data_IF_856567483020
#
_entry.id   IF_856567483020
#
_cell.length_a   1.000
_cell.length_b   1.000
_cell.length_c   1.000
_cell.angle_alpha   90.00
_cell.angle_beta   90.00
_cell.angle_gamma   90.00
#
_symmetry.space_group_name_H-M   'P 1'
#
loop_
_entity.id
_entity.type
_entity.pdbx_description
1 polymer ?
#
# COMPACT_ATOMS: atom_id res chain seq x y z
N UNK A 1 -18.75 -8.68 5.74
CA UNK A 1 -18.12 -8.21 4.96
C UNK A 1 -16.55 -7.64 4.97
N UNK A 2 -16.80 -6.71 6.16
CA UNK A 2 -15.27 -6.31 6.41
C UNK A 2 -14.61 -7.39 6.82
N UNK A 3 -15.14 -8.64 7.82
CA UNK A 3 -14.10 -9.65 7.86
C UNK A 3 -13.40 -10.79 6.93
N UNK A 4 -14.00 -10.40 5.53
CA UNK A 4 -13.73 -11.06 4.07
C UNK A 4 -12.17 -10.92 3.64
N UNK A 5 -12.35 -9.23 3.96
CA UNK A 5 -11.01 -8.30 3.55
C UNK A 5 -9.88 -8.31 4.75
N UNK A 6 -10.03 -9.15 5.72
CA UNK A 6 -9.15 -9.33 6.92
C UNK A 6 -7.70 -9.74 6.32
N UNK A 7 -7.50 -10.60 5.45
CA UNK A 7 -6.86 -11.65 5.01
C UNK A 7 -6.78 -11.82 2.88
N UNK A 8 -5.46 -11.89 2.43
CA UNK A 8 -4.92 -11.74 1.29
C UNK A 8 -5.89 -12.65 0.93
N UNK A 9 -6.46 -13.88 1.35
CA UNK A 9 -7.20 -14.87 0.86
C UNK A 9 -8.46 -14.67 0.24
N UNK A 10 -9.10 -12.95 0.45
CA UNK A 10 -9.93 -13.12 -0.58
C UNK A 10 -9.67 -12.90 -1.94
N UNK A 11 -8.37 -12.61 -2.41
CA UNK A 11 -7.68 -12.49 -3.77
C UNK A 11 -7.71 -13.49 -4.59
N UNK A 12 -8.37 -14.53 -3.96
CA UNK A 12 -8.38 -16.31 -4.47
C UNK A 12 -9.35 -16.59 -3.65
N UNK A 13 -10.76 -16.19 -3.64
CA UNK A 13 -12.05 -16.58 -3.37
C UNK A 13 -12.86 -16.27 -4.19
N UNK A 14 -13.14 -17.34 -4.68
CA UNK A 14 -13.97 -17.33 -6.07
C UNK A 14 -15.40 -16.52 -6.15
N UNK A 15 -15.64 -16.01 -4.84
CA UNK A 15 -16.99 -15.18 -4.49
C UNK A 15 -16.94 -13.96 -5.15
N UNK A 16 -15.32 -13.48 -5.52
CA UNK A 16 -14.99 -12.74 -6.32
C UNK A 16 -14.77 -12.42 -7.70
N UNK A 17 -14.94 -13.22 -8.67
CA UNK A 17 -14.81 -13.59 -9.72
C UNK A 17 -15.31 -12.53 -10.81
N UNK A 18 -14.06 -12.08 -11.27
CA UNK A 18 -14.11 -10.63 -12.20
C UNK A 18 -14.72 -9.58 -11.94
N UNK A 19 -14.10 -9.56 -10.45
CA UNK A 19 -14.80 -8.51 -9.10
C UNK A 19 -13.39 -7.77 -8.36
N UNK A 20 -12.25 -8.03 -8.79
CA UNK A 20 -10.90 -7.47 -8.03
C UNK A 20 -10.12 -7.34 -9.52
N UNK A 21 -9.69 -5.78 -8.90
CA UNK A 21 -8.85 -4.80 -9.48
C UNK A 21 -7.76 -5.09 -8.68
N UNK A 22 -6.52 -5.11 -9.54
CA UNK A 22 -5.19 -5.29 -9.08
C UNK A 22 -4.31 -4.66 -9.72
N UNK A 23 -3.61 -4.11 -9.05
CA UNK A 23 -2.31 -3.17 -8.97
C UNK A 23 -1.46 -3.74 -9.92
N UNK A 24 -1.23 -2.80 -11.40
CA UNK A 24 -0.10 -3.32 -12.49
C UNK A 24 0.88 -2.60 -11.97
N UNK A 25 1.12 -3.73 -10.75
CA UNK A 25 2.98 -3.66 -10.05
C UNK A 25 3.39 -5.55 -9.79
N UNK A 26 4.23 -5.92 -10.68
CA UNK A 26 4.64 -7.06 -10.54
C UNK A 26 5.12 -7.52 -9.00
N UNK A 27 6.18 -6.14 -8.36
CA UNK A 27 6.48 -6.67 -7.10
C UNK A 27 5.54 -6.72 -6.19
N UNK A 28 4.46 -5.94 -6.20
CA UNK A 28 3.25 -5.67 -5.15
C UNK A 28 2.42 -6.92 -4.90
N UNK A 29 2.20 -7.57 -6.68
CA UNK A 29 1.71 -8.58 -6.66
C UNK A 29 2.21 -10.02 -5.97
N UNK A 30 3.44 -10.20 -6.55
CA UNK A 30 4.39 -11.40 -6.00
C UNK A 30 4.53 -11.23 -4.74
N UNK A 31 4.74 -10.51 -4.14
CA UNK A 31 5.13 -9.64 -2.26
C UNK A 31 3.55 -10.72 -1.81
N UNK A 32 2.85 -10.27 -2.18
CA UNK A 32 1.53 -10.28 -1.98
C UNK A 32 0.88 -12.12 -2.17
N UNK A 33 1.39 -12.60 -2.77
CA UNK A 33 1.19 -14.10 -3.14
C UNK A 33 1.60 -14.83 -2.21
N UNK A 34 3.34 -14.11 -2.24
CA UNK A 34 4.35 -15.38 -1.17
C UNK A 34 3.46 -15.13 0.36
N UNK A 35 3.51 -13.83 0.58
CA UNK A 35 2.56 -13.72 1.71
C UNK A 35 1.48 -14.51 1.76
N UNK A 36 0.71 -14.71 1.38
CA UNK A 36 -0.59 -15.41 1.16
C UNK A 36 -0.16 -17.24 1.15
N UNK A 37 0.58 -17.42 0.29
CA UNK A 37 1.18 -18.85 0.44
C UNK A 37 2.07 -19.36 1.62
N UNK A 38 1.94 -17.94 2.80
CA UNK A 38 2.78 -18.57 3.45
C UNK A 38 2.40 -18.19 4.95
N UNK A 39 0.74 -17.82 4.91
CA UNK A 39 0.26 -17.15 5.63
C UNK A 39 0.33 -17.92 7.40
N UNK A 40 0.03 -19.25 7.14
CA UNK A 40 0.20 -19.80 8.54
C UNK A 40 1.91 -20.07 9.01
N UNK A 41 2.81 -20.06 8.52
CA UNK A 41 4.29 -19.48 8.59
C UNK A 41 4.30 -18.12 9.61
N UNK A 42 3.38 -17.05 9.00
CA UNK A 42 3.89 -15.56 9.65
C UNK A 42 2.81 -15.87 10.89
N UNK A 43 1.89 -16.43 11.05
CA UNK A 43 1.12 -16.67 12.04
C UNK A 43 1.68 -17.20 13.39
N UNK A 44 2.58 -18.62 12.71
CA UNK A 44 3.10 -19.01 13.59
C UNK A 44 4.62 -18.20 13.98
N UNK A 45 4.71 -17.41 13.73
CA UNK A 45 6.10 -16.61 14.00
C UNK A 45 7.29 -17.05 13.07
N UNK A 46 7.62 -18.06 12.43
CA UNK A 46 8.61 -19.01 11.59
C UNK A 46 9.19 -18.46 10.49
N UNK A 47 8.41 -17.84 10.14
CA UNK A 47 8.90 -16.64 9.38
C UNK A 47 8.34 -15.13 9.13
N UNK A 48 9.09 -13.86 8.22
CA UNK A 48 8.79 -12.85 8.79
C UNK A 48 8.12 -12.13 6.90
N UNK A 49 7.64 -11.27 7.12
CA UNK A 49 6.81 -10.25 5.89
C UNK A 49 8.06 -10.30 5.05
N UNK A 50 9.34 -9.84 5.48
CA UNK A 50 10.47 -9.35 5.00
C UNK A 50 10.75 -10.03 4.17
N UNK A 51 11.28 -11.30 5.03
CA UNK A 51 11.73 -12.32 4.49
C UNK A 51 11.36 -13.13 3.21
N UNK A 52 10.02 -13.33 3.48
CA UNK A 52 8.75 -13.69 2.11
C UNK A 52 8.71 -12.84 0.73
N UNK A 53 8.29 -11.36 1.26
CA UNK A 53 8.30 -10.57 0.39
C UNK A 53 9.85 -10.62 -0.74
N UNK A 54 10.85 -10.54 -0.31
CA UNK A 54 12.11 -10.57 -0.61
C UNK A 54 12.58 -11.94 -1.04
N UNK A 55 11.89 -12.84 -1.10
CA UNK A 55 12.22 -14.09 -1.52
C UNK A 55 12.45 -14.05 -3.50
N UNK A 56 13.28 -14.24 -3.43
CA UNK A 56 13.50 -14.42 -5.29
C UNK A 56 14.09 -15.82 -5.33
N UNK A 57 13.87 -17.10 -4.74
CA UNK A 57 14.26 -18.11 -4.94
C UNK A 57 13.48 -18.98 -6.04
N UNK A 58 13.98 -19.81 -6.87
CA UNK A 58 12.94 -20.63 -7.36
C UNK A 58 12.04 -21.15 -7.57
N UNK A 59 12.02 -21.57 -5.75
CA UNK A 59 10.81 -22.03 -5.19
C UNK A 59 9.91 -21.09 -5.29
N UNK A 60 10.03 -19.81 -4.36
CA UNK A 60 9.23 -18.63 -4.40
C UNK A 60 8.47 -18.12 -5.73
N UNK A 61 9.59 -18.03 -6.56
CA UNK A 61 9.00 -17.44 -7.97
C UNK A 61 7.88 -18.76 -8.33
N UNK A 62 8.15 -19.97 -8.69
CA UNK A 62 7.30 -20.88 -8.88
C UNK A 62 5.97 -21.09 -7.92
N UNK A 63 5.89 -20.84 -7.05
CA UNK A 63 4.75 -20.79 -5.87
C UNK A 63 3.90 -19.09 -6.35
N UNK A 64 4.84 -17.79 -6.38
CA UNK A 64 3.44 -16.90 -6.96
C UNK A 64 3.12 -16.89 -8.20
N UNK A 65 4.01 -17.71 -9.22
CA UNK A 65 3.45 -18.22 -10.26
C UNK A 65 2.26 -18.85 -10.57
N UNK A 66 2.40 -20.28 -9.57
CA UNK A 66 0.74 -21.20 -9.49
C UNK A 66 -0.52 -19.84 -8.65
N UNK A 67 -0.17 -19.39 -7.84
CA UNK A 67 -1.36 -18.64 -7.24
C UNK A 67 -1.84 -17.58 -8.26
N UNK A 68 -0.73 -16.42 -9.10
CA UNK A 68 -1.40 -15.81 -9.49
C UNK A 68 -2.17 -15.90 -10.72
N UNK A 69 -1.85 -17.27 -11.58
CA UNK A 69 -2.68 -18.30 -12.18
C UNK A 69 -3.91 -18.15 -11.63
N UNK A 70 -4.04 -18.58 -10.58
CA UNK A 70 -5.10 -19.27 -9.77
C UNK A 70 -6.08 -18.65 -9.94
N UNK A 71 -5.32 -17.29 -9.56
CA UNK A 71 -6.20 -15.63 -9.00
C UNK A 71 -6.71 -15.01 -10.44
N UNK A 72 -6.44 -15.22 -11.54
CA UNK A 72 -6.59 -14.86 -12.91
C UNK A 72 -8.31 -14.31 -13.35
N UNK A 73 -8.94 -15.96 -12.75
CA UNK A 73 -10.70 -15.62 -12.91
C UNK A 73 -10.82 -14.25 -11.95
N UNK A 74 -10.96 -14.22 -11.20
CA UNK A 74 -11.24 -13.23 -10.24
C UNK A 74 -10.72 -12.04 -10.70
N UNK A 75 -9.74 -11.84 -11.65
CA UNK A 75 -9.29 -10.39 -11.96
C UNK A 75 -10.08 -9.36 -12.82
N UNK A 76 -10.66 -8.45 -12.48
CA UNK A 76 -11.79 -7.84 -13.69
C UNK A 76 -10.90 -6.75 -14.74
N UNK A 77 -9.42 -6.46 -13.98
CA UNK A 77 -8.13 -5.96 -14.51
C UNK A 77 -7.00 -5.28 -13.55
N UNK A 78 -6.10 -5.14 -14.40
CA UNK A 78 -4.82 -4.33 -13.78
C UNK A 78 -5.31 -3.18 -14.38
N UNK A 79 -5.00 -2.01 -12.91
CA UNK A 79 -5.24 -1.13 -12.98
C UNK A 79 -3.52 -0.50 -12.52
N UNK A 80 -3.29 1.03 -13.09
CA UNK A 80 -2.88 2.08 -12.66
C UNK A 80 -3.40 3.42 -12.05
N UNK A 81 -4.77 3.59 -12.53
CA UNK A 81 -5.23 5.24 -12.37
C UNK A 81 -6.94 5.02 -12.49
N UNK A 82 -8.00 3.85 -13.13
CA UNK A 82 -8.91 4.19 -13.16
C UNK A 82 -9.45 3.31 -12.28
N UNK A 83 -9.11 2.75 -11.24
CA UNK A 83 -9.73 1.80 -9.81
C UNK A 83 -10.79 2.58 -9.48
N UNK A 84 -10.61 3.72 -9.02
CA UNK A 84 -11.78 4.74 -8.16
C UNK A 84 -13.36 4.40 -9.38
N UNK A 85 -13.30 4.44 -10.38
CA UNK A 85 -14.45 5.18 -11.11
C UNK A 85 -14.83 3.24 -11.70
N UNK A 86 -13.81 1.98 -11.25
CA UNK A 86 -14.90 0.97 -11.19
C UNK A 86 -15.36 0.54 -9.85
N UNK A 87 -14.57 0.87 -8.70
CA UNK A 87 -15.25 0.71 -7.60
C UNK A 87 -16.60 1.48 -7.23
N UNK A 88 -16.37 2.91 -7.65
CA UNK A 88 -17.61 3.75 -7.36
C UNK A 88 -18.86 3.49 -8.57
N UNK A 89 -18.91 2.90 -9.60
CA UNK A 89 -19.75 2.05 -10.49
C UNK A 89 -20.06 0.87 -10.46
N UNK A 90 -19.64 0.12 -8.85
CA UNK A 90 -19.80 -0.90 -8.46
C UNK A 90 -19.40 -2.22 -9.68
N UNK A 91 -18.54 -1.87 -10.53
CA UNK A 91 -17.91 -2.88 -11.72
C UNK A 91 -16.82 -2.98 -10.73
N UNK A 92 -16.06 -3.14 -10.02
CA UNK A 92 -15.17 -3.93 -8.90
C UNK A 92 -16.07 -3.91 -7.61
N UNK A 93 -15.36 -5.08 -6.83
CA UNK A 93 -15.67 -4.93 -5.40
C UNK A 93 -14.49 -4.79 -4.58
N UNK A 94 -13.49 -5.46 -5.00
CA UNK A 94 -12.26 -4.60 -4.35
C UNK A 94 -11.25 -4.27 -5.51
N UNK A 95 -10.12 -3.36 -5.06
CA UNK A 95 -9.15 -3.34 -5.08
C UNK A 95 -8.01 -3.11 -4.77
N UNK A 96 -6.91 -4.02 -4.98
CA UNK A 96 -5.53 -3.80 -4.76
C UNK A 96 -5.15 -2.53 -5.23
N UNK A 97 -4.87 -1.81 -4.33
CA UNK A 97 -4.16 -0.18 -4.14
C UNK A 97 -3.34 0.20 -3.47
N UNK A 98 -2.67 1.27 -3.59
CA UNK A 98 -1.81 1.51 -2.47
C UNK A 98 -2.57 3.12 -1.89
N UNK A 99 -2.21 3.40 -0.48
CA UNK A 99 -3.17 4.09 0.54
C UNK A 99 -3.26 5.11 0.17
N UNK A 100 -2.77 6.02 -0.64
CA UNK A 100 -3.09 7.37 -1.39
C UNK A 100 -3.80 7.31 -2.01
N UNK A 101 -3.67 6.77 -3.50
CA UNK A 101 -4.82 6.09 -4.07
C UNK A 101 -6.46 5.99 -3.65
N UNK A 102 -6.14 4.95 -2.64
CA UNK A 102 -7.50 4.36 -1.81
C UNK A 102 -8.05 5.68 -1.07
N UNK A 103 -7.41 6.60 -0.54
CA UNK A 103 -7.73 7.86 0.31
C UNK A 103 -8.58 8.94 -0.64
N UNK A 104 -8.30 8.56 -2.14
CA UNK A 104 -8.31 9.52 -3.01
C UNK A 104 -10.21 8.74 -3.41
N UNK A 105 -9.79 7.61 -3.55
CA UNK A 105 -10.77 6.76 -4.73
C UNK A 105 -12.33 7.12 -3.16
N UNK A 106 -11.94 6.58 -2.01
CA UNK A 106 -12.95 6.92 -0.77
C UNK A 106 -13.55 7.99 -0.33
N UNK A 107 -12.78 9.55 -0.90
CA UNK A 107 -13.39 11.04 -1.07
C UNK A 107 -13.95 11.09 -2.03
N UNK A 108 -13.62 10.34 -3.64
CA UNK A 108 -14.57 10.96 -4.56
C UNK A 108 -15.85 9.82 -4.40
N UNK A 109 -15.72 8.40 -3.66
CA UNK A 109 -16.85 7.34 -3.90
C UNK A 109 -17.84 7.79 -2.95
N UNK A 110 -17.38 8.81 -1.59
CA UNK A 110 -18.13 9.45 -0.98
C UNK A 110 -18.92 10.60 -1.14
N UNK A 111 -18.72 11.70 -2.12
CA UNK A 111 -18.93 12.66 -3.30
C UNK A 111 -20.28 12.06 -4.32
N UNK A 112 -20.22 10.52 -4.41
CA UNK A 112 -21.44 10.30 -5.01
C UNK A 112 -22.36 9.26 -4.48
N UNK A 113 -22.17 8.80 -3.26
CA UNK A 113 -22.89 7.97 -2.13
C UNK A 113 -22.47 6.67 -1.99
N UNK A 114 -21.14 5.94 -2.37
CA UNK A 114 -21.08 5.22 -2.51
C UNK A 114 -19.44 5.28 -1.03
N UNK A 115 -20.45 4.11 -0.12
CA UNK A 115 -18.88 4.04 0.92
C UNK A 115 -18.00 2.87 0.68
N UNK A 116 -16.56 3.22 0.23
CA UNK A 116 -15.31 2.32 0.74
C UNK A 116 -14.85 2.60 2.08
N UNK A 117 -13.83 1.14 1.98
CA UNK A 117 -13.09 1.00 3.01
C UNK A 117 -11.95 0.64 2.96
N UNK A 118 -10.84 0.40 3.81
CA UNK A 118 -9.33 0.05 3.28
C UNK A 118 -8.91 -0.72 4.57
N UNK A 119 -8.39 -1.56 4.08
CA UNK A 119 -8.02 -2.71 5.37
C UNK A 119 -6.48 -3.52 4.51
N UNK A 120 -5.17 -3.20 5.27
CA UNK A 120 -4.12 -3.89 5.38
C UNK A 120 -4.32 -5.31 5.84
N UNK A 121 -4.45 -6.27 5.26
CA UNK A 121 -4.67 -7.74 6.13
C UNK A 121 -3.46 -8.17 6.70
N UNK A 122 -4.26 -9.07 7.70
CA UNK A 122 -3.25 -9.70 8.85
C UNK A 122 -2.16 -10.17 8.70
N UNK A 123 -2.05 -10.36 7.51
CA UNK A 123 -0.65 -11.05 6.87
C UNK A 123 0.61 -9.87 6.71
N UNK A 124 -0.04 -9.03 6.50
CA UNK A 124 1.13 -7.93 6.38
C UNK A 124 0.94 -7.22 4.69
N UNK A 125 1.21 -6.68 4.91
CA UNK A 125 1.70 -6.05 2.92
C UNK A 125 3.19 -5.62 3.08
N UNK A 126 3.11 -4.79 1.75
CA UNK A 126 4.22 -3.93 1.47
C UNK A 126 4.12 -2.08 2.19
N UNK A 127 5.56 -1.89 2.28
CA UNK A 127 5.70 -0.64 3.00
C UNK A 127 6.58 0.31 2.05
N UNK A 128 6.25 1.60 1.83
CA UNK A 128 7.68 2.42 0.81
C UNK A 128 7.44 3.42 1.31
N UNK A 129 9.10 4.41 1.19
CA UNK A 129 9.14 5.63 0.83
C UNK A 129 9.75 5.93 -0.63
N UNK A 130 8.61 6.98 -1.13
CA UNK A 130 8.94 7.86 -2.24
C UNK A 130 10.40 8.73 -1.91
N UNK A 131 11.21 8.95 -2.36
CA UNK A 131 12.38 10.20 -2.17
C UNK A 131 12.82 11.20 -3.29
N UNK A 132 12.71 12.58 -3.16
CA UNK A 132 13.24 13.33 -4.81
C UNK A 132 14.82 13.35 -4.66
N UNK A 133 15.43 12.98 -5.75
CA UNK A 133 16.56 12.91 -6.04
C UNK A 133 17.14 13.82 -7.06
N UNK A 134 18.19 14.07 -6.84
CA UNK A 134 19.16 15.03 -7.77
C UNK A 134 20.22 14.33 -8.73
N UNK A 135 19.73 14.28 -9.46
CA UNK A 135 20.65 13.44 -10.56
C UNK A 135 22.39 13.84 -10.37
N UNK A 136 23.17 12.77 -10.31
CA UNK A 136 24.55 13.48 -10.21
C UNK A 136 24.93 14.41 -11.61
N UNK A 137 24.43 14.46 -12.52
CA UNK A 137 24.65 15.59 -13.72
C UNK A 137 23.97 16.39 -13.51
N UNK A 138 23.12 16.76 -13.00
CA UNK A 138 22.33 18.01 -12.60
C UNK A 138 22.62 19.18 -13.11
N UNK A 139 22.42 19.84 -13.95
CA UNK A 139 23.06 21.74 -14.32
C UNK A 139 22.88 22.63 -12.98
N UNK A 140 21.26 22.64 -12.68
CA UNK A 140 20.55 23.22 -11.81
C UNK A 140 20.29 22.69 -9.91
N UNK A 141 21.43 21.92 -9.23
CA UNK A 141 21.76 21.49 -8.70
C UNK A 141 20.94 22.30 -7.52
N UNK A 142 21.41 23.86 -7.40
CA UNK A 142 21.15 24.30 -6.50
C UNK A 142 19.60 24.83 -6.57
N UNK A 143 19.00 25.42 -7.53
CA UNK A 143 17.52 25.35 -7.81
C UNK A 143 16.40 23.73 -7.06
N UNK A 144 16.88 23.13 -7.70
CA UNK A 144 16.55 21.69 -7.36
C UNK A 144 16.54 21.66 -5.68
N UNK A 145 17.65 21.87 -5.05
CA UNK A 145 17.70 21.67 -3.38
C UNK A 145 16.98 22.65 -3.27
N UNK A 146 16.69 23.69 -3.07
CA UNK A 146 15.46 24.95 -2.85
C UNK A 146 13.93 24.67 -3.03
N UNK A 147 14.17 23.85 -4.54
CA UNK A 147 12.49 23.00 -4.42
C UNK A 147 12.33 22.06 -3.62
N UNK A 148 13.58 21.08 -3.57
CA UNK A 148 13.75 20.01 -2.32
C UNK A 148 13.32 20.73 -1.12
N UNK A 149 13.61 21.72 -0.53
CA UNK A 149 13.51 22.18 0.82
C UNK A 149 12.04 23.21 0.77
N UNK A 150 11.95 23.46 0.41
CA UNK A 150 10.60 24.59 -0.26
C UNK A 150 9.40 23.45 0.07
N UNK A 151 9.26 21.99 -0.34
CA UNK A 151 8.62 21.03 -0.46
C UNK A 151 8.54 20.10 1.05
N UNK A 152 9.63 20.27 1.87
CA UNK A 152 9.71 20.54 3.11
C UNK A 152 8.61 21.46 4.47
N UNK A 153 8.51 22.25 3.53
CA UNK A 153 7.78 23.33 4.80
C UNK A 153 6.66 22.60 5.14
N UNK A 154 6.10 22.59 6.39
CA UNK A 154 4.66 22.00 7.04
C UNK A 154 3.54 22.23 5.97
N UNK A 155 3.42 23.86 6.27
CA UNK A 155 2.35 24.37 4.97
C UNK A 155 2.18 23.81 3.32
N UNK A 156 3.42 23.66 3.26
CA UNK A 156 3.58 23.16 1.78
C UNK A 156 3.29 21.74 1.55
N UNK A 157 3.91 20.72 2.73
CA UNK A 157 3.51 19.08 2.66
C UNK A 157 2.16 19.23 3.00
N UNK A 158 1.63 20.03 4.11
CA UNK A 158 0.10 19.76 4.19
C UNK A 158 -1.26 19.92 2.84
N UNK A 159 -0.83 20.65 2.20
CA UNK A 159 -0.86 20.67 0.71
C UNK A 159 -0.79 19.84 -0.07
N UNK A 160 0.26 18.97 -0.52
CA UNK A 160 0.83 17.86 -0.99
C UNK A 160 -0.52 17.00 -0.62
N UNK A 161 -0.46 16.57 0.65
CA UNK A 161 -0.98 15.60 1.25
C UNK A 161 -2.61 15.57 0.92
N UNK A 162 -3.42 16.98 0.84
CA UNK A 162 -4.54 16.82 0.51
C UNK A 162 -5.30 16.75 -0.95
N UNK A 163 -3.56 17.27 -2.01
CA UNK A 163 -3.77 17.12 -3.23
C UNK A 163 -3.95 15.61 -4.00
N UNK A 164 -3.21 14.83 -2.79
CA UNK A 164 -2.72 13.07 -3.64
C UNK A 164 -2.78 12.48 -2.99
N UNK A 165 -3.60 12.20 -1.48
CA UNK A 165 -3.50 11.80 -0.43
C UNK A 165 -2.54 10.73 0.18
N UNK A 166 -1.60 10.95 -0.87
CA UNK A 166 -0.27 10.44 0.59
C UNK A 166 0.37 11.28 1.36
N UNK A 167 0.79 10.34 2.37
CA UNK A 167 1.48 11.39 3.55
C UNK A 167 2.83 11.85 3.27
N UNK A 168 3.44 13.44 3.54
CA UNK A 168 4.78 13.83 3.83
C UNK A 168 5.25 12.52 4.86
N UNK A 169 6.60 12.88 4.47
CA UNK A 169 7.74 11.98 5.42
C UNK A 169 8.14 13.54 6.48
N UNK A 170 7.20 14.46 6.29
CA UNK A 170 7.40 15.30 7.20
C UNK A 170 6.92 15.05 9.01
N UNK A 171 7.36 14.62 9.89
CA UNK A 171 6.44 14.55 11.20
C UNK A 171 6.67 15.53 11.81
N UNK A 172 6.41 16.58 11.70
CA UNK A 172 6.12 17.95 12.62
C UNK A 172 4.57 18.27 13.49
N UNK A 173 4.63 18.74 14.50
CA UNK A 173 3.43 18.85 15.26
C UNK A 173 2.52 19.61 14.35
N UNK A 174 3.00 21.12 13.81
CA UNK A 174 1.81 21.41 13.06
C UNK A 174 1.08 20.44 11.95
N UNK A 175 2.08 19.66 11.04
CA UNK A 175 1.02 18.12 10.62
C UNK A 175 0.56 18.01 11.39
N UNK A 176 0.57 16.99 12.62
CA UNK A 176 0.17 16.14 13.29
C UNK A 176 -1.27 17.03 13.98
N UNK A 177 -1.30 18.22 14.60
CA UNK A 177 -2.33 19.14 14.59
C UNK A 177 -3.05 19.12 13.32
N UNK A 178 -2.88 19.40 12.26
CA UNK A 178 -4.03 19.57 10.97
C UNK A 178 -4.25 18.61 11.08
N UNK A 179 -3.88 16.94 11.09
CA UNK A 179 -4.49 15.89 10.73
C UNK A 179 -5.13 15.21 11.71
N UNK A 180 -4.59 16.34 13.49
CA UNK A 180 -6.08 15.04 14.20
C UNK A 180 -7.71 15.89 13.75
N UNK A 181 -8.33 14.57 13.89
CA UNK A 181 -9.61 14.31 13.41
C UNK A 181 -10.37 14.09 14.60
N UNK A 182 -11.26 14.29 15.13
CA UNK A 182 -12.41 13.89 16.43
C UNK A 182 -13.58 13.41 15.82
N UNK A 183 -13.92 13.05 15.08
CA UNK A 183 -14.65 12.42 14.59
C UNK A 183 -14.12 10.49 14.43
N UNK A 184 -13.08 10.56 14.03
CA UNK A 184 -12.50 9.83 14.56
C UNK A 184 -13.06 8.79 15.68
N UNK A 185 -13.41 7.26 15.79
CA UNK A 185 -13.33 6.57 16.46
C UNK A 185 -12.57 6.14 17.42
N UNK A 186 -11.76 5.39 16.56
CA UNK A 186 -10.54 4.35 16.64
C UNK A 186 -9.20 5.69 17.09
N UNK A 187 -8.14 5.09 18.31
CA UNK A 187 -7.10 6.03 18.14
C UNK A 187 -6.23 4.96 17.55
N UNK A 188 -4.84 5.28 17.17
CA UNK A 188 -4.12 4.88 16.85
C UNK A 188 -2.63 5.06 17.41
N UNK A 189 -1.59 4.47 17.81
CA UNK A 189 -0.16 4.53 18.11
C UNK A 189 0.74 5.21 16.89
N UNK A 190 1.08 6.28 17.05
CA UNK A 190 1.57 7.58 15.84
C UNK A 190 3.08 7.43 16.51
N UNK A 191 3.79 6.71 17.49
CA UNK A 191 4.91 7.09 18.41
C UNK A 191 6.03 7.06 16.99
N UNK A 192 6.12 6.20 16.19
CA UNK A 192 6.89 5.45 15.20
C UNK A 192 7.28 6.82 14.48
N UNK A 193 6.56 7.39 14.21
CA UNK A 193 6.22 8.20 13.04
C UNK A 193 6.40 9.87 13.69
N UNK A 194 5.58 10.40 14.76
CA UNK A 194 5.50 11.24 15.40
C UNK A 194 6.45 11.68 16.73
N UNK A 195 6.95 10.51 17.38
CA UNK A 195 7.82 9.87 18.93
C UNK A 195 6.94 9.85 19.67
N UNK A 196 7.69 10.15 20.75
CA UNK A 196 7.03 9.62 22.32
C UNK A 196 5.79 10.64 22.34
N UNK A 197 4.50 10.18 23.05
CA UNK A 197 3.18 11.23 23.38
C UNK A 197 2.77 11.24 22.28
N UNK A 198 2.79 10.68 20.74
CA UNK A 198 1.42 10.66 20.26
C UNK A 198 0.90 8.67 20.06
N UNK A 199 1.01 8.30 21.19
CA UNK A 199 0.45 6.98 21.00
C UNK A 199 -1.21 6.34 21.17
N UNK A 200 -1.55 7.45 21.23
CA UNK A 200 -3.11 8.15 21.07
C UNK A 200 -3.60 8.91 20.82
N UNK A 201 -3.59 8.88 18.99
CA UNK A 201 -4.03 9.65 18.58
C UNK A 201 -5.30 9.72 17.50
N UNK A 202 -5.96 10.16 17.40
CA UNK A 202 -7.22 10.24 16.22
C UNK A 202 -7.78 11.04 14.75
N UNK A 203 -7.16 9.71 13.82
CA UNK A 203 -6.42 10.49 12.12
C UNK A 203 -6.71 9.63 11.58
N UNK A 204 -6.84 9.83 10.56
CA UNK A 204 -6.98 9.06 8.92
C UNK A 204 -6.16 7.89 9.06
N UNK A 205 -6.81 6.53 9.63
CA UNK A 205 -5.70 5.30 9.65
C UNK A 205 -5.53 4.93 8.54
N UNK A 206 -5.55 5.17 7.01
CA UNK A 206 -5.20 4.55 5.72
C UNK A 206 -4.11 5.20 5.90
N UNK A 207 -4.00 6.95 5.94
CA UNK A 207 -2.56 7.75 5.52
C UNK A 207 -1.58 7.41 6.86
N UNK A 208 -2.26 7.43 7.96
CA UNK A 208 -1.63 7.56 9.25
C UNK A 208 -2.01 6.10 9.71
N UNK A 209 -1.44 4.53 9.50
CA UNK A 209 -2.08 3.53 10.31
C UNK A 209 -0.98 3.44 11.52
N UNK A 210 -1.81 2.20 12.27
CA UNK A 210 -1.30 2.23 14.14
C UNK A 210 0.25 1.45 13.71
N UNK A 211 0.53 1.46 14.51
CA UNK A 211 1.88 1.03 14.80
C UNK A 211 1.87 -0.65 14.50
N UNK A 212 0.81 -1.53 14.85
CA UNK A 212 0.74 -2.73 14.91
C UNK A 212 0.45 -2.99 13.32
N UNK A 213 -0.12 -2.24 12.70
CA UNK A 213 -0.35 -2.38 11.03
C UNK A 213 1.63 -2.16 10.47
N UNK A 214 2.04 -1.19 10.55
CA UNK A 214 3.62 -0.88 10.12
C UNK A 214 4.50 -2.38 10.48
N UNK A 215 4.10 -2.44 12.06
CA UNK A 215 5.58 -3.74 12.63
C UNK A 215 5.04 -5.52 11.80
N UNK A 216 3.96 -5.36 10.89
CA UNK A 216 3.42 -6.43 10.09
C UNK A 216 3.72 -5.83 8.91
N UNK A 217 4.29 -4.65 8.01
CA UNK A 217 4.79 -4.33 6.81
C UNK A 217 6.33 -4.81 6.58
N UNK A 218 6.35 -4.71 5.26
CA UNK A 218 7.97 -4.99 5.01
C UNK A 218 7.72 -3.90 3.94
N UNK A 219 9.42 -3.81 3.96
CA UNK A 219 9.82 -3.02 2.20
C UNK A 219 10.18 -4.12 1.30
N UNK A 220 9.71 -3.86 0.17
CA UNK A 220 10.04 -4.55 -1.13
C UNK A 220 11.74 -3.95 -1.65
N UNK A 221 12.62 -5.34 -1.22
CA UNK A 221 14.00 -4.59 -2.45
C UNK A 221 14.13 -5.40 -3.20
N UNK A 222 15.42 -4.84 -4.31
CA UNK A 222 15.81 -4.77 -5.35
C UNK A 222 16.13 -6.64 -5.38
N UNK A 223 15.19 -7.16 -6.44
CA UNK A 223 15.52 -8.94 -6.72
C UNK A 223 17.17 -8.72 -7.45
N UNK A 224 17.73 -7.71 -8.14
CA UNK A 224 19.37 -8.00 -8.27
C UNK A 224 18.79 -8.99 -10.10
N UNK A 225 19.86 -9.77 -10.29
CA UNK A 225 20.29 -10.67 -10.78
C UNK A 225 18.41 -11.93 -10.96
N UNK A 226 17.89 -11.32 -10.04
CA UNK A 226 16.73 -12.30 -10.79
C UNK A 226 15.23 -11.71 -10.86
N UNK A 227 15.86 -9.94 -11.30
CA UNK A 227 14.78 -9.12 -11.49
C UNK A 227 13.87 -9.65 -12.93
N UNK A 228 15.29 -10.16 -13.97
CA UNK A 228 14.38 -10.84 -15.14
C UNK A 228 13.51 -11.93 -15.13
N UNK A 229 14.22 -13.11 -14.52
CA UNK A 229 13.03 -13.87 -14.26
C UNK A 229 11.85 -13.87 -13.53
N UNK A 230 11.84 -12.90 -12.21
CA UNK A 230 9.85 -12.47 -12.12
C UNK A 230 9.43 -11.67 -12.79
N UNK A 231 9.99 -11.11 -13.88
CA UNK A 231 9.54 -10.32 -15.03
C UNK A 231 8.98 -10.86 -16.23
N UNK A 232 9.66 -12.38 -16.27
CA UNK A 232 9.50 -13.41 -17.54
C UNK A 232 8.13 -14.31 -16.82
N UNK A 233 8.53 -14.68 -15.31
CA UNK A 233 7.30 -15.00 -14.74
C UNK A 233 5.60 -14.22 -14.79
N UNK A 234 6.08 -12.79 -14.35
CA UNK A 234 4.90 -12.04 -14.66
C UNK A 234 4.40 -11.67 -16.24
N UNK A 235 4.81 -12.10 -17.04
CA UNK A 235 4.40 -11.90 -18.18
C UNK A 235 3.49 -13.25 -18.60
N UNK A 236 3.71 -14.14 -17.86
CA UNK A 236 3.18 -15.69 -17.97
C UNK A 236 2.24 -15.35 -17.23
N UNK A 237 1.54 -15.37 -16.23
CA UNK A 237 0.57 -14.69 -15.27
C UNK A 237 -0.12 -14.36 -15.64
#
# INVERSE_FOLDING_TARGET
EEKEVESWECLWDSKFRNKILMKDSYRDSYGTAIIYAHAKELEDGTVTVEQLMNDNSPEAIAIAEELLKKMKPNIAGWEADFGKEMMTKGKAWLNFTWSGDAVWAMDEAEAVGVELDYEVPREGSNIWYDGWAIPKYARNVKAASYFIDYLCRPDVALRNMDAIGYVSAIATPEIMEAKIDSTIEKVSDLSYFFGPGADSIRINPVQYPDRKVVERCAMIRDFGDRTELVLEMWSLS
#
